data_IF_293831398267
#
_entry.id   IF_293831398267
#
_cell.length_a   1.000
_cell.length_b   1.000
_cell.length_c   1.000
_cell.angle_alpha   90.00
_cell.angle_beta   90.00
_cell.angle_gamma   90.00
#
_symmetry.space_group_name_H-M   'P 1'
#
loop_
_entity.id
_entity.type
_entity.pdbx_description
1 polymer ?
#
# COMPACT_ATOMS: atom_id res chain seq x y z
N UNK A 1 1.64 -16.05 0.09
CA UNK A 1 0.34 -15.50 -0.27
C UNK A 1 -1.10 -14.51 -0.10
N UNK A 2 -1.08 -15.20 1.68
CA UNK A 2 -1.75 -14.22 2.24
C UNK A 2 -1.12 -12.79 2.55
N UNK A 3 0.02 -12.76 2.67
CA UNK A 3 0.61 -10.95 2.55
C UNK A 3 0.29 -10.78 1.26
N UNK A 4 0.49 -11.47 0.46
CA UNK A 4 0.34 -10.69 -1.17
C UNK A 4 -1.31 -10.22 -1.19
N UNK A 5 -2.27 -10.82 -0.99
CA UNK A 5 -3.22 -10.44 -0.99
C UNK A 5 -4.03 -9.26 0.41
N UNK A 6 -2.97 -9.17 1.06
CA UNK A 6 -3.49 -8.37 2.12
C UNK A 6 -2.96 -6.79 1.67
N UNK A 7 -1.81 -7.24 0.70
CA UNK A 7 -0.88 -6.14 0.22
C UNK A 7 -1.79 -4.92 -0.59
N UNK A 8 -2.48 -6.01 -1.76
CA UNK A 8 -3.03 -5.76 -2.99
C UNK A 8 -4.44 -4.79 -2.67
N UNK A 9 -5.13 -5.81 -0.90
CA UNK A 9 -6.09 -4.87 -0.58
C UNK A 9 -6.09 -4.00 -0.40
N UNK A 10 -5.11 -3.75 0.85
CA UNK A 10 -4.84 -2.09 1.44
C UNK A 10 -3.79 -1.05 0.47
N UNK A 11 -3.39 -1.26 -0.08
CA UNK A 11 -2.65 -0.46 -1.94
C UNK A 11 -4.21 0.51 -2.25
N UNK A 12 -5.17 -0.97 -2.84
CA UNK A 12 -6.85 -0.12 -3.25
C UNK A 12 -7.15 0.44 -2.63
N UNK A 13 -7.68 0.07 -1.38
CA UNK A 13 -8.23 0.18 -0.49
C UNK A 13 -7.87 2.00 -0.21
N UNK A 14 -7.01 1.94 0.06
CA UNK A 14 -5.78 3.39 0.66
C UNK A 14 -6.31 4.26 -0.75
N UNK A 15 -6.17 3.48 -2.26
CA UNK A 15 -6.27 4.45 -3.08
C UNK A 15 -7.65 5.28 -3.19
N UNK A 16 -8.85 4.65 -3.34
CA UNK A 16 -10.04 4.74 -3.10
C UNK A 16 -10.31 5.85 -1.93
N UNK A 17 -9.53 5.77 -0.58
CA UNK A 17 -9.95 6.83 0.35
C UNK A 17 -9.23 8.14 0.20
N UNK A 18 -8.18 7.66 -0.48
CA UNK A 18 -7.53 9.09 -0.87
C UNK A 18 -8.51 10.03 -1.65
N UNK A 19 -9.38 9.63 -2.88
CA UNK A 19 -10.36 10.62 -3.20
C UNK A 19 -11.25 10.68 -2.34
N UNK A 20 -12.07 10.32 -0.98
CA UNK A 20 -12.56 11.01 0.15
C UNK A 20 -12.37 11.88 0.73
N UNK A 21 -10.90 11.58 1.32
CA UNK A 21 -10.06 12.26 1.51
C UNK A 21 -9.93 13.77 0.79
N UNK A 22 -9.37 13.85 -0.84
CA UNK A 22 -9.71 14.95 -1.39
C UNK A 22 -10.53 15.46 -1.37
N UNK A 23 -11.81 14.75 -1.79
CA UNK A 23 -13.50 15.70 -1.93
C UNK A 23 -13.30 16.85 -1.32
N UNK A 24 -13.42 17.00 0.49
CA UNK A 24 -13.76 18.39 0.59
C UNK A 24 -13.32 19.17 0.39
N UNK A 25 -11.73 19.12 -0.48
CA UNK A 25 -10.85 20.45 -0.65
C UNK A 25 -10.94 21.00 -1.95
N UNK A 26 -10.85 19.64 -3.08
CA UNK A 26 -10.14 20.01 -4.59
C UNK A 26 -11.53 19.54 -5.34
N UNK A 27 -12.67 18.93 -4.68
CA UNK A 27 -14.02 18.15 -5.30
C UNK A 27 -13.80 16.72 -5.69
N UNK A 28 -13.96 16.52 -6.73
CA UNK A 28 -14.17 14.79 -7.22
C UNK A 28 -14.31 15.36 -9.35
N UNK A 29 -13.30 15.98 -9.31
CA UNK A 29 -13.29 16.16 -10.81
C UNK A 29 -12.00 15.00 -11.74
N UNK A 30 -11.96 15.18 -12.77
CA UNK A 30 -10.75 14.47 -13.52
C UNK A 30 -9.74 14.75 -13.20
N UNK A 31 -8.91 15.59 -12.19
CA UNK A 31 -7.86 16.45 -12.38
C UNK A 31 -7.58 15.48 -10.81
N UNK A 32 -8.26 15.52 -9.89
CA UNK A 32 -8.03 14.41 -8.73
C UNK A 32 -8.08 13.62 -9.00
N UNK A 33 -8.86 12.85 -9.42
CA UNK A 33 -8.41 11.32 -9.94
C UNK A 33 -7.42 11.14 -10.41
N UNK A 34 -6.93 11.85 -11.41
CA UNK A 34 -5.28 12.27 -12.38
C UNK A 34 -4.63 11.90 -11.25
N UNK A 35 -4.44 12.85 -10.34
CA UNK A 35 -3.64 13.28 -9.48
C UNK A 35 -2.92 11.93 -8.33
N UNK A 36 -4.30 11.25 -7.69
CA UNK A 36 -4.59 10.11 -7.06
C UNK A 36 -3.73 9.30 -8.25
N UNK A 37 -3.90 8.59 -9.10
CA UNK A 37 -3.85 7.51 -9.97
C UNK A 37 -2.37 8.00 -10.09
N UNK A 38 -2.10 9.15 -10.44
CA UNK A 38 -0.63 9.57 -11.26
C UNK A 38 0.20 9.06 -9.97
N UNK A 39 -0.03 9.63 -8.84
CA UNK A 39 0.87 8.98 -7.75
C UNK A 39 1.07 7.78 -7.03
N UNK A 40 -0.25 7.24 -7.16
CA UNK A 40 -0.27 6.17 -6.82
C UNK A 40 0.91 5.00 -7.68
N UNK A 41 0.97 5.47 -9.04
CA UNK A 41 1.49 4.52 -10.24
C UNK A 41 3.29 4.85 -9.88
N UNK A 42 3.49 6.19 -9.91
CA UNK A 42 4.50 6.48 -9.81
C UNK A 42 5.21 6.02 -8.56
N UNK A 43 4.86 6.00 -7.01
CA UNK A 43 4.93 6.12 -6.07
C UNK A 43 5.14 4.15 -6.27
N UNK A 44 4.30 3.06 -6.64
CA UNK A 44 3.99 1.89 -6.86
C UNK A 44 5.55 1.42 -7.46
N UNK A 45 5.67 2.22 -8.95
CA UNK A 45 6.90 2.15 -9.59
C UNK A 45 8.39 2.00 -8.83
N UNK A 46 8.11 3.09 -8.40
CA UNK A 46 9.56 3.00 -7.11
C UNK A 46 9.17 1.69 -5.60
N UNK A 47 8.58 1.84 -5.48
CA UNK A 47 8.16 0.92 -4.68
C UNK A 47 8.83 -0.66 -5.34
N UNK A 48 8.43 -0.62 -6.52
CA UNK A 48 8.75 -2.42 -6.91
C UNK A 48 10.29 -2.00 -7.21
N UNK A 49 11.19 -0.95 -7.81
CA UNK A 49 12.63 -0.93 -7.70
C UNK A 49 12.75 -1.00 -6.82
N UNK A 50 12.27 -0.57 -5.47
CA UNK A 50 12.89 -0.61 -3.80
C UNK A 50 13.12 -2.10 -3.59
N UNK A 51 11.99 -2.67 -3.45
CA UNK A 51 12.05 -4.12 -3.38
C UNK A 51 12.42 -4.96 -4.28
N UNK A 52 12.56 -4.75 -5.43
CA UNK A 52 13.40 -5.76 -6.17
C UNK A 52 14.52 -5.55 -5.49
N UNK A 53 14.88 -4.79 -5.41
CA UNK A 53 16.49 -4.59 -4.92
C UNK A 53 16.83 -4.99 -3.69
N UNK A 54 15.80 -4.90 -2.69
CA UNK A 54 15.32 -4.88 -1.08
C UNK A 54 15.86 -6.67 -1.30
N UNK A 55 15.13 -7.50 -2.04
CA UNK A 55 15.29 -8.81 -2.36
C UNK A 55 15.98 -9.62 -2.52
N UNK A 56 17.01 -9.14 -3.40
CA UNK A 56 18.24 -9.71 -3.77
C UNK A 56 19.46 -10.58 -2.94
N UNK A 57 19.35 -9.61 -1.34
CA UNK A 57 20.34 -10.01 -0.94
C UNK A 57 19.51 -11.10 0.36
N UNK A 58 19.60 -12.61 0.37
CA UNK A 58 19.22 -13.25 1.60
C UNK A 58 17.81 -12.84 1.48
N UNK A 59 16.94 -13.19 0.85
CA UNK A 59 15.77 -12.25 1.05
C UNK A 59 14.94 -13.49 2.21
N UNK A 60 14.08 -12.64 3.14
CA UNK A 60 13.86 -14.05 4.48
C UNK A 60 12.39 -13.58 4.74
N UNK A 61 11.45 -14.74 5.53
CA UNK A 61 10.07 -14.06 5.62
C UNK A 61 10.33 -12.85 6.69
N UNK A 62 11.67 -13.17 8.11
CA UNK A 62 11.73 -12.14 8.79
C UNK A 62 11.69 -10.36 8.04
N UNK A 63 12.58 -10.08 7.30
CA UNK A 63 12.81 -9.05 6.52
C UNK A 63 11.56 -8.71 5.78
N UNK A 64 10.51 -9.58 5.03
CA UNK A 64 9.16 -9.39 5.02
C UNK A 64 8.24 -9.05 5.32
N UNK A 65 8.53 -9.25 6.75
CA UNK A 65 7.32 -8.72 8.00
C UNK A 65 8.10 -7.61 8.62
N UNK A 66 9.40 -6.92 8.91
CA UNK A 66 9.66 -5.81 8.67
C UNK A 66 9.21 -4.68 7.51
N UNK A 67 9.11 -4.76 6.15
CA UNK A 67 8.73 -4.59 5.11
C UNK A 67 6.89 -3.73 5.52
N UNK A 68 5.97 -5.13 5.92
CA UNK A 68 5.05 -4.53 6.65
C UNK A 68 4.42 -3.75 8.10
N UNK A 69 5.32 -4.10 8.59
CA UNK A 69 5.62 -3.16 9.19
C UNK A 69 5.52 -2.00 9.14
N UNK A 70 7.09 -1.35 8.28
CA UNK A 70 7.07 -0.30 7.94
C UNK A 70 5.85 0.25 6.56
N UNK A 71 4.94 -0.49 6.24
CA UNK A 71 3.92 -0.10 5.25
C UNK A 71 3.06 0.48 5.98
N UNK A 72 2.59 -0.38 7.48
CA UNK A 72 1.87 -0.19 8.20
C UNK A 72 1.88 0.80 9.49
N UNK A 73 3.10 1.59 9.61
CA UNK A 73 3.72 2.46 10.42
C UNK A 73 3.42 3.47 9.27
N UNK A 74 3.74 3.94 8.49
CA UNK A 74 3.86 4.91 7.59
C UNK A 74 2.14 5.49 6.81
N UNK A 75 1.07 4.69 7.28
CA UNK A 75 -0.22 5.14 7.19
C UNK A 75 -0.39 5.91 9.01
N UNK A 76 0.61 5.85 9.57
CA UNK A 76 -0.01 6.65 10.96
C UNK A 76 0.17 8.37 10.66
N UNK A 77 0.98 8.77 9.67
CA UNK A 77 1.14 10.40 9.15
C UNK A 77 -0.14 10.81 8.55
N UNK A 78 -0.70 9.91 7.84
CA UNK A 78 -2.12 10.17 7.13
C UNK A 78 -3.39 10.51 8.51
N UNK A 79 -3.10 9.51 9.46
CA UNK A 79 -3.98 9.28 10.46
C UNK A 79 -4.02 10.85 11.55
N UNK A 80 -2.56 11.08 11.52
CA UNK A 80 -2.31 12.33 12.90
C UNK A 80 -2.24 13.62 12.36
N UNK A 81 -1.83 13.62 10.96
CA UNK A 81 -1.87 14.83 10.00
C UNK A 81 -2.36 15.00 8.78
N UNK A 82 -3.17 14.34 8.40
CA UNK A 82 -3.84 14.27 7.13
C UNK A 82 -4.74 15.11 7.20
N UNK A 83 -5.76 15.61 7.63
CA UNK A 83 -6.29 17.08 7.33
C UNK A 83 -5.44 18.16 7.86
N UNK A 84 -4.65 18.39 8.71
CA UNK A 84 -3.83 19.35 8.84
C UNK A 84 -2.79 19.87 7.53
N UNK A 85 -2.29 18.57 7.14
CA UNK A 85 -1.46 19.10 5.77
C UNK A 85 -2.75 18.97 4.33
N UNK A 86 -3.74 18.61 4.49
CA UNK A 86 -4.50 18.99 3.92
C UNK A 86 -5.07 20.52 3.10
N UNK A 87 -5.70 20.77 4.73
CA UNK A 87 -5.70 22.63 4.88
C UNK A 87 -4.59 23.26 4.28
N UNK A 88 -3.15 22.99 5.11
CA UNK A 88 -2.31 24.00 4.82
C UNK A 88 -1.81 23.67 3.39
N UNK A 89 -2.23 22.43 2.23
CA UNK A 89 -1.58 22.42 0.95
C UNK A 89 -3.02 23.10 0.60
N UNK A 90 -3.91 23.23 0.51
CA UNK A 90 -5.18 24.38 0.06
C UNK A 90 -5.35 25.76 0.32
N UNK A 91 -5.00 25.89 1.12
CA UNK A 91 -4.62 27.10 1.57
C UNK A 91 -3.30 27.74 0.91
N UNK A 92 -2.40 26.86 0.60
CA UNK A 92 -1.22 27.52 -0.45
C UNK A 92 -1.77 27.13 -2.01
N UNK A 93 -2.16 26.34 -2.28
CA UNK A 93 -3.03 25.97 -3.54
C UNK A 93 -4.02 25.00 -3.82
N UNK A 94 -4.98 26.23 -3.89
CA UNK A 94 -6.87 26.31 -4.33
C UNK A 94 -6.75 25.70 -5.54
N UNK A 95 -6.00 26.01 -6.47
CA UNK A 95 -6.57 25.06 -7.94
C UNK A 95 -6.45 23.53 -7.73
N UNK A 96 -7.55 22.88 -8.15
CA UNK A 96 -7.55 21.25 -7.77
C UNK A 96 -6.52 20.84 -9.10
N UNK A 97 -6.30 20.74 -9.85
CA UNK A 97 -5.05 20.28 -10.75
C UNK A 97 -3.75 20.04 -9.69
N UNK A 98 -4.02 20.94 -9.04
CA UNK A 98 -2.23 21.38 -8.89
C UNK A 98 -2.03 21.30 -7.13
N UNK A 99 -2.98 21.69 -6.35
CA UNK A 99 -3.28 21.24 -4.89
C UNK A 99 -3.62 20.27 -5.00
N UNK A 100 -4.37 18.82 -5.38
CA UNK A 100 -4.66 17.93 -5.37
C UNK A 100 -3.60 17.01 -5.53
N UNK A 101 -2.68 17.46 -6.48
CA UNK A 101 -1.55 16.69 -6.95
C UNK A 101 -0.28 16.44 -5.77
N UNK A 102 -0.70 18.12 -5.37
CA UNK A 102 0.76 18.36 -4.06
C UNK A 102 0.01 17.62 -2.75
N UNK A 103 -0.59 17.63 -2.71
CA UNK A 103 -1.82 17.04 -1.39
C UNK A 103 -1.84 15.54 -1.61
N UNK A 104 -1.64 14.97 -2.72
CA UNK A 104 -1.68 13.45 -2.94
C UNK A 104 -0.07 12.60 -2.79
N UNK A 105 0.95 13.75 -3.43
CA UNK A 105 2.64 13.19 -2.94
C UNK A 105 2.25 13.63 -1.30
N UNK A 106 1.75 15.03 -1.07
CA UNK A 106 2.62 14.82 0.29
C UNK A 106 2.12 13.46 1.41
N UNK A 107 0.56 12.98 1.24
CA UNK A 107 0.11 11.95 1.57
C UNK A 107 0.58 10.93 1.65
N UNK A 108 0.30 10.75 0.06
CA UNK A 108 0.36 9.22 -0.03
C UNK A 108 1.23 8.61 -0.77
N UNK A 109 2.30 9.26 -1.28
CA UNK A 109 3.55 8.99 -1.70
C UNK A 109 4.75 7.74 -0.70
N UNK A 110 4.75 8.05 0.10
CA UNK A 110 5.73 7.41 0.99
C UNK A 110 4.90 5.99 1.58
N UNK A 111 3.63 5.85 2.06
CA UNK A 111 2.74 4.91 2.48
C UNK A 111 2.82 3.64 1.26
N UNK A 112 2.55 4.45 -0.10
CA UNK A 112 2.35 4.01 -1.40
C UNK A 112 3.63 2.89 -1.80
N UNK A 113 5.00 4.11 -1.95
CA UNK A 113 5.94 3.37 -1.94
C UNK A 113 6.68 2.06 -1.08
N UNK A 114 6.37 2.15 0.46
CA UNK A 114 6.69 1.37 1.49
C UNK A 114 5.81 -0.01 0.68
N UNK A 115 4.35 0.07 0.61
CA UNK A 115 3.62 -0.72 0.65
C UNK A 115 4.24 -1.34 -1.20
N UNK A 116 4.40 -0.43 -1.81
CA UNK A 116 4.86 -1.18 -3.34
C UNK A 116 5.97 -2.23 -3.62
N UNK A 117 6.54 -2.19 -2.64
CA UNK A 117 8.08 -3.14 -1.68
C UNK A 117 7.40 -4.72 -1.94
N UNK A 118 6.09 -4.80 -1.36
CA UNK A 118 5.81 -6.00 -1.23
C UNK A 118 5.64 -7.31 -2.21
N UNK A 119 5.32 -6.50 -3.50
CA UNK A 119 5.42 -8.14 -4.83
C UNK A 119 6.64 -8.15 -4.96
N UNK A 120 7.33 -7.53 -5.33
CA UNK A 120 8.78 -7.60 -6.42
C UNK A 120 9.45 -9.16 -4.71
N UNK A 121 9.48 -8.33 -3.80
CA UNK A 121 10.28 -8.85 -2.64
C UNK A 121 9.23 -10.68 -2.45
N UNK A 122 8.30 -10.22 -2.07
CA UNK A 122 7.04 -11.40 -2.18
C UNK A 122 7.60 -12.75 -3.49
N UNK A 123 7.46 -11.83 -5.10
CA UNK A 123 8.15 -12.99 -5.69
C UNK A 123 9.44 -14.05 -5.75
N UNK A 124 10.24 -13.28 -4.94
CA UNK A 124 11.54 -13.44 -4.59
C UNK A 124 11.59 -14.35 -3.78
N UNK A 125 10.87 -14.15 -2.57
CA UNK A 125 10.45 -15.50 -1.58
C UNK A 125 10.36 -16.33 -2.03
N UNK A 126 9.17 -16.65 -2.94
CA UNK A 126 8.77 -17.79 -3.64
C UNK A 126 9.41 -18.78 -4.50
N UNK A 127 10.50 -17.98 -5.00
CA UNK A 127 11.02 -18.41 -6.77
C UNK A 127 12.38 -19.46 -5.97
N UNK A 128 12.11 -20.11 -5.85
CA UNK A 128 13.65 -21.12 -5.73
C UNK A 128 14.63 -21.02 -6.72
N UNK A 129 14.16 -22.05 -7.82
CA UNK A 129 14.57 -22.26 -9.14
C UNK A 129 13.94 -21.48 -10.40
N UNK A 130 15.13 -20.92 -11.26
CA UNK A 130 14.32 -20.26 -12.45
C UNK A 130 13.39 -20.87 -13.34
N UNK A 131 12.93 -22.82 -13.41
CA UNK A 131 12.46 -23.35 -14.08
C UNK A 131 10.81 -23.03 -13.71
N UNK A 132 10.33 -22.51 -12.65
CA UNK A 132 8.85 -22.61 -12.44
C UNK A 132 8.86 -20.64 -12.23
N UNK A 133 9.62 -19.84 -12.14
CA UNK A 133 9.62 -18.63 -11.75
C UNK A 133 8.46 -17.92 -12.60
N UNK A 134 8.11 -18.13 -13.39
CA UNK A 134 6.72 -17.66 -14.21
C UNK A 134 5.81 -17.61 -13.72
N UNK A 135 5.52 -19.09 -13.56
CA UNK A 135 4.14 -19.85 -12.90
C UNK A 135 4.00 -19.30 -11.45
N UNK A 136 5.22 -19.35 -10.72
CA UNK A 136 5.01 -18.77 -8.49
C UNK A 136 4.32 -17.19 -9.29
N UNK A 137 5.27 -16.17 -9.92
CA UNK A 137 4.85 -14.89 -10.31
C UNK A 137 3.80 -14.50 -10.28
N UNK A 138 3.22 -15.37 -11.50
CA UNK A 138 1.96 -14.78 -11.84
C UNK A 138 0.88 -15.84 -10.82
N UNK A 139 0.90 -16.46 -10.47
CA UNK A 139 0.03 -16.83 -9.17
C UNK A 139 -0.21 -15.60 -8.47
N UNK A 140 1.33 -15.46 -8.23
CA UNK A 140 1.53 -14.21 -7.27
C UNK A 140 0.53 -12.88 -7.39
N UNK A 141 1.01 -12.90 -8.55
CA UNK A 141 0.16 -11.65 -9.46
C UNK A 141 -1.39 -11.59 -9.29
N UNK A 142 -1.85 -13.22 -9.10
CA UNK A 142 -3.43 -13.38 -9.24
C UNK A 142 -4.01 -12.98 -7.66
N UNK A 143 -3.08 -13.43 -6.94
CA UNK A 143 -3.44 -13.25 -5.52
C UNK A 143 -3.67 -11.97 -5.00
N UNK A 144 -2.76 -11.34 -5.51
CA UNK A 144 -2.51 -9.83 -4.91
C UNK A 144 -3.57 -9.04 -5.90
N UNK A 145 -4.10 -9.04 -7.31
CA UNK A 145 -4.48 -8.69 -8.03
C UNK A 145 -6.33 -8.71 -7.06
N UNK A 146 -7.13 -10.00 -7.01
CA UNK A 146 -7.84 -10.46 -6.75
C UNK A 146 -8.17 -9.76 -5.64
N UNK A 147 -6.99 -9.57 -4.39
CA UNK A 147 -6.95 -8.68 -3.22
C UNK A 147 -7.39 -7.33 -3.54
N UNK A 148 -6.35 -7.00 -4.35
CA UNK A 148 -6.66 -5.45 -4.82
C UNK A 148 -8.13 -5.12 -5.47
N UNK A 149 -8.74 -5.95 -6.22
CA UNK A 149 -10.33 -6.07 -6.90
C UNK A 149 -11.16 -5.98 -5.54
N UNK A 150 -11.02 -6.95 -4.29
CA UNK A 150 -11.54 -6.95 -3.43
C UNK A 150 -11.95 -5.83 -2.34
N UNK A 151 -10.14 -5.37 -1.98
CA UNK A 151 -10.03 -3.85 -1.84
C UNK A 151 -10.99 -2.80 -2.48
N UNK A 152 -10.93 -2.62 -3.55
CA UNK A 152 -11.82 -1.55 -4.22
C UNK A 152 -12.95 -1.99 -4.34
N UNK A 153 -13.52 -2.89 -4.46
CA UNK A 153 -15.02 -2.96 -4.38
C UNK A 153 -15.48 -2.54 -2.75
N UNK A 154 -14.81 -4.00 -2.26
CA UNK A 154 -15.35 -3.61 0.02
C UNK A 154 -15.28 -2.41 0.00
N UNK A 155 -14.53 -1.54 -0.05
CA UNK A 155 -13.99 -0.22 0.19
C UNK A 155 -15.18 1.08 -0.52
N UNK A 156 -15.22 0.72 -1.69
CA UNK A 156 -16.27 1.62 -2.73
C UNK A 156 -17.90 1.39 -2.13
N UNK A 157 -17.94 -0.13 -1.69
CA UNK A 157 -19.55 -0.18 -1.83
C UNK A 157 -20.09 -0.24 -0.21
N UNK A 158 -19.16 -0.77 0.78
CA UNK A 158 -19.39 -1.18 2.10
C UNK A 158 -18.37 -0.31 3.17
N UNK A 159 -17.35 -0.13 3.25
CA UNK A 159 -16.35 0.39 4.08
C UNK A 159 -16.99 1.76 4.17
N UNK A 160 -17.25 2.30 3.26
CA UNK A 160 -16.94 3.84 3.34
C UNK A 160 -17.89 4.04 3.69
N UNK A 161 -19.38 3.41 3.37
CA UNK A 161 -20.73 3.25 3.55
C UNK A 161 -21.06 3.15 5.40
N UNK A 162 -20.55 2.28 5.86
CA UNK A 162 -20.13 1.84 7.29
C UNK A 162 -19.74 2.71 8.39
N UNK A 163 -18.48 2.99 8.13
CA UNK A 163 -16.90 3.12 8.93
C UNK A 163 -16.84 4.97 8.19
N UNK A 164 -16.02 5.21 9.41
CA UNK A 164 -15.29 6.54 9.11
C UNK A 164 -14.21 6.21 8.17
N UNK A 165 -13.50 7.55 7.41
CA UNK A 165 -12.13 6.87 6.70
C UNK A 165 -10.78 6.52 7.59
N UNK A 166 -11.03 7.36 8.70
CA UNK A 166 -9.73 7.29 10.34
C UNK A 166 -10.13 5.64 10.28
N UNK A 167 -11.13 4.88 10.66
CA UNK A 167 -11.38 3.84 10.82
C UNK A 167 -10.91 2.93 9.98
N UNK A 168 -11.24 2.76 8.66
CA UNK A 168 -10.63 2.17 7.90
C UNK A 168 -9.68 2.46 7.54
N UNK A 169 -8.69 3.40 7.24
CA UNK A 169 -7.26 3.39 7.51
C UNK A 169 -6.53 2.47 8.52
N UNK A 170 -7.18 2.70 10.13
CA UNK A 170 -6.23 2.29 11.33
C UNK A 170 -6.86 0.79 10.82
N UNK A 171 -7.41 0.41 10.74
CA UNK A 171 -8.14 -0.92 10.49
C UNK A 171 -6.48 -1.76 9.16
N UNK A 172 -6.92 -1.20 8.38
CA UNK A 172 -5.85 -1.01 7.12
C UNK A 172 -4.05 -1.08 7.41
N UNK A 173 -3.33 -0.41 8.36
CA UNK A 173 -2.63 0.01 9.26
C UNK A 173 -2.38 -1.44 10.36
N UNK A 174 -3.69 -1.72 10.73
CA UNK A 174 -3.14 -2.44 11.84
C UNK A 174 -3.39 -3.91 11.24
N UNK A 175 -3.98 -4.36 10.13
CA UNK A 175 -3.69 -5.45 9.10
C UNK A 175 -2.08 -5.69 8.92
N UNK A 176 -1.66 -4.66 8.31
CA UNK A 176 -0.58 -4.99 7.46
C UNK A 176 0.52 -5.10 8.92
N UNK A 177 0.62 -4.38 9.65
CA UNK A 177 1.65 -4.48 11.67
C UNK A 177 1.21 -6.22 12.15
N UNK A 178 -0.05 -6.86 11.99
CA UNK A 178 -0.42 -7.85 12.24
C UNK A 178 0.45 -8.83 11.30
N UNK A 179 -0.08 -8.81 9.73
CA UNK A 179 1.04 -9.50 9.19
C UNK A 179 2.15 -9.41 9.33
N UNK A 180 2.83 -8.03 9.67
CA UNK A 180 4.29 -8.30 9.61
C UNK A 180 5.20 -8.68 10.48
N UNK A 181 3.84 -8.84 12.11
CA UNK A 181 4.73 -9.38 13.34
C UNK A 181 3.95 -11.10 12.85
N UNK A 182 3.47 -11.60 12.46
CA UNK A 182 3.25 -13.00 11.74
C UNK A 182 4.45 -13.42 10.95
N UNK A 183 4.62 -12.65 9.88
CA UNK A 183 6.10 -12.93 9.43
C UNK A 183 7.13 -12.84 9.95
N UNK A 184 7.20 -11.99 11.25
CA UNK A 184 8.29 -11.95 11.92
C UNK A 184 8.51 -13.53 12.69
N UNK A 185 7.37 -14.19 13.27
CA UNK A 185 7.18 -14.68 14.08
C UNK A 185 7.71 -16.22 13.60
N UNK A 186 6.68 -16.33 12.94
CA UNK A 186 6.75 -17.69 11.60
C UNK A 186 8.34 -18.07 11.23
N UNK A 187 8.98 -16.46 10.79
CA UNK A 187 10.12 -16.56 10.06
C UNK A 187 11.10 -17.08 10.90
N UNK A 188 10.78 -17.41 12.10
CA UNK A 188 12.13 -18.04 13.15
C UNK A 188 12.11 -19.27 13.05
N UNK A 189 11.28 -19.91 12.79
CA UNK A 189 11.36 -21.70 12.99
C UNK A 189 11.92 -22.05 11.63
N UNK A 190 11.91 -20.99 10.52
CA UNK A 190 12.46 -22.12 9.31
C UNK A 190 14.49 -21.90 9.01
N UNK A 191 14.77 -21.09 10.32
CA UNK A 191 16.14 -20.80 10.52
C UNK A 191 17.17 -22.01 11.44
N UNK A 192 16.46 -22.36 12.65
CA UNK A 192 16.90 -23.63 12.89
C UNK A 192 16.76 -24.68 12.87
N UNK A 193 16.30 -25.13 11.54
CA UNK A 193 16.45 -26.26 10.83
C UNK A 193 17.30 -26.70 9.63
N UNK A 194 18.41 -25.81 9.39
CA UNK A 194 18.96 -25.85 8.31
C UNK A 194 20.91 -25.60 8.93
#
# INVERSE_FOLDING_TARGET
MVLAFIGGFSIMSIELLAGRMLAPFFGSSIYVWGSIITVFMLSLSLGYLLGGRLSVRAPSLRKFGYIFLAAGATITPLLLAGNVIMEAVFAAVEDPRYGSLLASVALFFIPTVAMGTISPYAVRLLVDTVGHSGQVAGFLYFVSTLGSALGTLLTSFYFVLWFEVTQILISLGLALIACGLAAIVFGRGTTESA
#
